data_IF_493982906315
#
_entry.id   IF_493982906315
#
_cell.length_a   1.000
_cell.length_b   1.000
_cell.length_c   1.000
_cell.angle_alpha   90.00
_cell.angle_beta   90.00
_cell.angle_gamma   90.00
#
_symmetry.space_group_name_H-M   'P 1'
#
loop_
_entity.id
_entity.type
_entity.pdbx_description
1 polymer ?
#
# COMPACT_ATOMS: atom_id res chain seq x y z
N UNK A 1 10.14 4.99 -22.08
CA UNK A 1 9.10 5.62 -21.71
C UNK A 1 9.02 5.93 -20.24
N UNK A 2 8.57 7.29 -20.09
CA UNK A 2 8.53 7.50 -18.78
C UNK A 2 6.96 7.66 -18.32
N UNK A 3 6.87 6.89 -16.40
CA UNK A 3 5.66 6.54 -16.58
C UNK A 3 4.80 7.79 -16.12
N UNK A 4 5.66 8.77 -15.51
CA UNK A 4 5.21 9.98 -15.04
C UNK A 4 4.29 11.24 -16.41
N UNK A 5 5.11 11.10 -17.62
CA UNK A 5 4.19 11.97 -18.52
C UNK A 5 2.81 11.21 -19.50
N UNK A 6 2.59 9.87 -18.88
CA UNK A 6 1.46 9.30 -19.50
C UNK A 6 0.14 9.31 -17.93
N UNK A 7 1.02 9.96 -17.00
CA UNK A 7 0.04 10.31 -15.77
C UNK A 7 -0.09 11.97 -15.85
N UNK A 8 0.45 12.86 -16.65
CA UNK A 8 0.60 14.34 -16.96
C UNK A 8 -0.50 14.27 -17.97
N UNK A 9 -0.19 13.53 -19.01
CA UNK A 9 -1.15 14.00 -20.36
C UNK A 9 -2.88 13.52 -20.20
N UNK A 10 -2.94 12.83 -18.78
CA UNK A 10 -4.78 12.58 -18.13
C UNK A 10 -4.87 13.68 -17.01
N UNK A 11 -3.99 14.17 -16.76
CA UNK A 11 -4.36 14.71 -15.41
C UNK A 11 -5.39 16.00 -15.62
N UNK A 12 -5.84 16.28 -16.94
CA UNK A 12 -7.03 17.08 -17.27
C UNK A 12 -8.31 16.47 -17.29
N UNK A 13 -8.59 15.56 -17.37
CA UNK A 13 -9.71 14.50 -17.23
C UNK A 13 -10.67 14.87 -16.44
N UNK A 14 -11.64 15.11 -16.68
CA UNK A 14 -12.55 15.43 -15.51
C UNK A 14 -13.98 14.64 -15.91
N UNK A 15 -14.35 14.15 -16.38
CA UNK A 15 -15.40 12.95 -16.91
C UNK A 15 -15.45 11.78 -16.57
N UNK A 16 -16.49 11.80 -15.56
CA UNK A 16 -16.05 10.29 -14.36
C UNK A 16 -15.94 9.08 -14.99
N UNK A 17 -16.86 8.95 -16.38
CA UNK A 17 -16.82 7.71 -16.57
C UNK A 17 -15.75 7.40 -17.89
N UNK A 18 -14.77 8.57 -17.87
CA UNK A 18 -13.71 8.23 -19.11
C UNK A 18 -12.16 8.37 -17.58
N UNK A 19 -12.34 8.85 -16.35
CA UNK A 19 -11.28 8.47 -15.45
C UNK A 19 -11.65 6.80 -15.07
N UNK A 20 -12.79 6.73 -14.57
CA UNK A 20 -12.93 5.12 -14.40
C UNK A 20 -12.82 4.08 -15.44
N UNK A 21 -12.95 4.16 -16.92
CA UNK A 21 -12.44 3.01 -17.80
C UNK A 21 -10.79 3.37 -17.63
N UNK A 22 -10.05 5.03 -17.56
CA UNK A 22 -8.59 5.11 -17.70
C UNK A 22 -7.92 4.04 -15.94
N UNK A 23 -8.43 4.12 -15.09
CA UNK A 23 -8.35 3.59 -14.08
C UNK A 23 -8.10 2.17 -14.17
N UNK A 24 -9.30 1.37 -15.24
CA UNK A 24 -9.32 -0.12 -15.29
C UNK A 24 -7.89 -0.37 -15.95
N UNK A 25 -7.87 0.04 -16.86
CA UNK A 25 -6.78 -0.02 -18.09
C UNK A 25 -5.43 0.24 -17.43
N UNK A 26 -4.89 0.99 -16.35
CA UNK A 26 -3.52 1.45 -16.07
C UNK A 26 -3.78 0.19 -14.75
N UNK A 27 -4.85 -0.17 -13.97
CA UNK A 27 -4.57 -1.64 -12.94
C UNK A 27 -4.16 -2.80 -14.06
N UNK A 28 -4.85 -2.90 -14.85
CA UNK A 28 -4.75 -4.16 -15.90
C UNK A 28 -3.31 -4.14 -16.48
N UNK A 29 -2.68 -3.39 -16.66
CA UNK A 29 -1.47 -3.19 -17.14
C UNK A 29 -0.58 -3.08 -15.76
N UNK A 30 -0.55 -2.58 -14.78
CA UNK A 30 -0.06 -2.77 -13.44
C UNK A 30 -0.03 -4.23 -12.71
N UNK A 31 -1.42 -4.72 -13.25
CA UNK A 31 -1.30 -6.29 -13.08
C UNK A 31 -0.37 -7.38 -13.48
N UNK A 32 -0.14 -6.74 -15.25
CA UNK A 32 0.49 -7.67 -15.77
C UNK A 32 2.20 -7.29 -15.37
N UNK A 33 2.19 -6.36 -15.45
CA UNK A 33 3.97 -6.09 -15.51
C UNK A 33 4.19 -5.98 -13.84
N UNK A 34 3.83 -5.94 -13.26
CA UNK A 34 4.24 -5.91 -11.66
C UNK A 34 5.17 -7.07 -11.49
N UNK A 35 6.14 -6.67 -10.86
CA UNK A 35 7.42 -7.95 -10.30
C UNK A 35 6.60 -8.46 -9.57
N UNK A 36 7.35 -9.98 -9.44
CA UNK A 36 6.48 -11.11 -8.54
C UNK A 36 7.33 -10.89 -7.43
N UNK A 37 8.65 -10.42 -7.10
CA UNK A 37 8.65 -9.89 -5.81
C UNK A 37 9.16 -8.56 -5.23
N UNK A 38 8.29 -7.78 -5.04
CA UNK A 38 8.10 -6.52 -5.11
C UNK A 38 9.27 -5.85 -4.01
N UNK A 39 9.59 -4.55 -3.95
CA UNK A 39 10.54 -4.38 -2.72
C UNK A 39 9.58 -3.61 -1.57
N UNK A 40 10.48 -4.48 -0.45
CA UNK A 40 9.42 -4.54 0.52
C UNK A 40 10.49 -3.65 1.18
N UNK A 41 10.32 -2.25 2.06
CA UNK A 41 10.92 -1.98 3.55
C UNK A 41 10.94 -2.76 4.47
N UNK A 42 12.15 -3.49 4.94
CA UNK A 42 12.45 -4.03 5.96
C UNK A 42 11.81 -3.83 7.02
N UNK A 43 11.06 -2.76 7.50
CA UNK A 43 10.36 -3.12 8.93
C UNK A 43 8.60 -2.55 8.38
N UNK A 44 8.32 -2.70 7.25
CA UNK A 44 7.38 -2.44 6.51
C UNK A 44 6.12 -3.98 6.76
N UNK A 45 4.65 -4.39 6.68
CA UNK A 45 4.56 -5.80 6.48
C UNK A 45 4.90 -6.09 5.17
N UNK A 46 5.23 -7.63 5.58
CA UNK A 46 5.96 -8.43 4.86
C UNK A 46 7.38 -8.32 4.34
N UNK A 47 8.21 -7.31 5.09
CA UNK A 47 9.41 -6.89 5.54
C UNK A 47 10.47 -7.71 6.15
N UNK A 48 11.75 -8.20 5.73
CA UNK A 48 12.41 -8.96 6.54
C UNK A 48 12.69 -8.63 7.88
N UNK A 49 12.23 -7.41 8.51
CA UNK A 49 12.35 -6.97 10.00
C UNK A 49 10.91 -6.89 10.35
N UNK A 50 10.14 -7.03 9.77
CA UNK A 50 8.38 -6.63 10.47
C UNK A 50 8.20 -6.44 11.75
N UNK A 51 8.16 -7.71 12.33
CA UNK A 51 7.68 -8.40 13.61
C UNK A 51 9.05 -9.16 14.76
N UNK A 52 10.81 -8.57 14.19
CA UNK A 52 11.64 -9.00 14.66
C UNK A 52 11.97 -8.64 16.46
N UNK A 53 11.34 -7.17 16.72
CA UNK A 53 11.56 -6.77 18.13
C UNK A 53 10.04 -6.17 18.53
N UNK A 54 8.92 -6.67 18.65
CA UNK A 54 7.63 -6.30 18.84
C UNK A 54 7.44 -6.37 20.84
N UNK A 55 7.45 -5.26 20.95
CA UNK A 55 7.41 -5.45 22.47
C UNK A 55 6.33 -6.56 23.02
N UNK A 56 6.92 -7.00 24.47
CA UNK A 56 5.77 -7.77 24.96
C UNK A 56 4.80 -7.44 25.09
N UNK A 57 3.56 -8.67 25.12
CA UNK A 57 2.31 -7.83 25.47
C UNK A 57 1.94 -7.79 27.12
N UNK A 58 1.35 -6.54 27.23
CA UNK A 58 0.66 -6.65 28.72
C UNK A 58 -0.16 -7.63 29.39
N UNK A 59 0.47 -8.87 30.13
CA UNK A 59 -0.39 -9.62 30.78
C UNK A 59 -1.20 -9.28 32.38
N UNK A 60 -0.62 -8.25 32.60
CA UNK A 60 -0.97 -8.27 34.24
C UNK A 60 -2.28 -7.71 34.52
N UNK A 61 -2.91 -8.27 35.22
CA UNK A 61 -4.48 -8.04 35.24
C UNK A 61 -4.69 -6.63 35.44
N UNK A 62 -5.90 -6.10 35.56
CA UNK A 62 -5.93 -4.45 35.34
C UNK A 62 -5.83 -4.55 37.02
N UNK A 63 -5.17 -3.15 37.68
CA UNK A 63 -5.11 -2.98 39.37
C UNK A 63 -6.39 -3.02 40.45
N UNK A 64 -6.32 -4.12 41.47
CA UNK A 64 -7.65 -3.75 41.94
C UNK A 64 -8.20 -2.34 42.33
N UNK A 65 -9.34 -2.03 42.18
CA UNK A 65 -10.17 -0.92 42.67
C UNK A 65 -10.29 -1.15 44.44
N UNK A 66 -9.60 -0.35 45.27
CA UNK A 66 -9.93 -0.30 46.32
C UNK A 66 -11.11 0.86 46.63
N UNK A 67 -12.24 0.47 47.40
CA UNK A 67 -13.33 0.80 47.63
C UNK A 67 -12.77 1.47 48.68
#
# INVERSE_FOLDING_TARGET
MYIRSLFEANKHIRDPRQQRALFQEAEDLLEKWKHPDPYHAPTAPGGSKFERNLPAPILDPPPHIQM
#
